data_IF_989515393318
#
_entry.id   IF_989515393318
#
_cell.length_a   1.000
_cell.length_b   1.000
_cell.length_c   1.000
_cell.angle_alpha   90.00
_cell.angle_beta   90.00
_cell.angle_gamma   90.00
#
_symmetry.space_group_name_H-M   'P 1'
#
loop_
_entity.id
_entity.type
_entity.pdbx_description
1 polymer ?
#
# COMPACT_ATOMS: atom_id res chain seq x y z
N UNK A 1 -33.62 15.36 -6.11
CA UNK A 1 -33.45 14.89 -4.75
C UNK A 1 -33.66 13.39 -4.68
N UNK A 2 -32.01 12.70 -5.46
CA UNK A 2 -32.38 10.93 -5.33
C UNK A 2 -31.61 10.73 -4.17
N UNK A 3 -32.56 10.52 -2.71
CA UNK A 3 -31.20 9.85 -2.20
C UNK A 3 -30.08 8.41 -2.64
N UNK A 4 -29.03 8.76 -2.63
CA UNK A 4 -28.50 7.76 -2.93
C UNK A 4 -28.10 6.68 -1.65
N UNK A 5 -29.00 5.54 -2.58
CA UNK A 5 -29.11 4.09 -1.59
C UNK A 5 -27.84 3.62 -1.38
N UNK A 6 -27.25 3.21 -0.71
CA UNK A 6 -26.23 2.87 0.12
C UNK A 6 -26.59 1.40 0.02
N UNK A 7 -25.63 0.84 -1.26
CA UNK A 7 -26.48 -1.02 -1.08
C UNK A 7 -25.15 -1.92 -0.52
N UNK A 8 -25.93 -2.41 0.94
CA UNK A 8 -24.85 -3.64 1.43
C UNK A 8 -24.76 -4.67 0.51
N UNK A 9 -23.64 -4.61 -0.32
CA UNK A 9 -23.78 -5.90 -1.44
C UNK A 9 -22.60 -7.25 -0.75
N UNK A 10 -23.26 -8.53 -1.11
CA UNK A 10 -22.97 -9.52 -0.61
C UNK A 10 -22.57 -9.60 1.12
N UNK A 11 -21.58 -10.17 1.43
CA UNK A 11 -21.28 -10.34 2.96
C UNK A 11 -19.66 -10.31 3.18
N UNK A 12 -19.14 -9.61 4.54
CA UNK A 12 -17.64 -9.17 4.54
C UNK A 12 -17.40 -9.96 6.22
N UNK A 13 -16.75 -10.80 6.00
CA UNK A 13 -16.34 -11.46 7.45
C UNK A 13 -14.67 -11.82 7.16
N UNK A 14 -14.55 -12.17 8.57
CA UNK A 14 -12.82 -12.28 8.56
C UNK A 14 -12.54 -13.47 8.10
N UNK A 15 -11.42 -14.18 7.70
CA UNK A 15 -11.15 -15.33 7.16
C UNK A 15 -9.89 -16.13 8.11
N UNK A 16 -9.78 -15.37 9.08
CA UNK A 16 -8.81 -15.96 10.58
C UNK A 16 -9.23 -15.60 12.20
N UNK A 17 -8.79 -16.26 12.92
CA UNK A 17 -8.55 -15.81 14.33
C UNK A 17 -7.62 -14.80 14.04
N UNK A 18 -7.00 -13.86 13.01
CA UNK A 18 -5.71 -13.14 13.55
C UNK A 18 -6.28 -11.69 13.44
N UNK A 19 -7.77 -11.59 13.09
CA UNK A 19 -8.47 -10.22 13.15
C UNK A 19 -7.59 -9.40 12.19
N UNK A 20 -6.79 -9.73 11.11
CA UNK A 20 -6.20 -9.22 9.68
C UNK A 20 -6.47 -9.58 8.47
N UNK A 21 -7.15 -10.54 8.42
CA UNK A 21 -7.58 -10.89 7.26
C UNK A 21 -8.95 -11.49 7.11
N UNK A 22 -9.18 -10.84 5.70
CA UNK A 22 -10.75 -10.35 5.79
C UNK A 22 -11.73 -10.97 4.29
N UNK A 23 -12.25 -11.73 4.01
CA UNK A 23 -13.23 -11.37 2.42
C UNK A 23 -14.14 -10.55 2.73
N UNK A 24 -14.79 -9.96 1.67
CA UNK A 24 -15.51 -9.28 0.75
C UNK A 24 -16.26 -9.94 -0.11
N UNK A 25 -17.48 -10.94 -0.84
CA UNK A 25 -17.84 -11.79 -1.48
C UNK A 25 -19.22 -11.11 -1.82
N UNK A 26 -19.33 -10.26 -3.07
CA UNK A 26 -20.25 -9.53 -4.11
C UNK A 26 -20.56 -10.14 -4.75
N UNK A 27 -21.74 -11.14 -4.90
CA UNK A 27 -22.36 -12.00 -6.10
C UNK A 27 -22.95 -11.38 -6.85
N UNK A 28 -23.03 -11.53 -8.41
CA UNK A 28 -24.06 -10.59 -9.45
C UNK A 28 -23.41 -9.21 -9.37
N UNK A 29 -22.04 -9.22 -9.40
CA UNK A 29 -21.46 -7.99 -9.14
C UNK A 29 -21.90 -6.80 -10.42
N UNK A 30 -21.96 -7.56 -12.36
CA UNK A 30 -22.19 -6.86 -13.05
C UNK A 30 -23.91 -6.58 -13.11
N UNK A 31 -24.74 -6.69 -11.93
CA UNK A 31 -25.93 -5.99 -11.60
C UNK A 31 -25.92 -4.10 -11.06
N UNK A 32 -24.85 -4.47 -10.87
CA UNK A 32 -24.76 -3.15 -9.84
C UNK A 32 -24.27 -1.71 -11.12
N UNK A 33 -25.03 -0.53 -10.93
CA UNK A 33 -25.14 0.38 -11.69
C UNK A 33 -23.69 1.48 -11.68
N UNK A 34 -23.43 1.92 -12.87
CA UNK A 34 -22.05 2.96 -12.48
C UNK A 34 -22.93 4.02 -12.40
N UNK A 35 -22.34 4.79 -10.97
CA UNK A 35 -22.52 5.83 -10.62
C UNK A 35 -22.90 5.09 -9.51
N UNK A 36 -23.19 4.21 -8.71
CA UNK A 36 -23.25 3.43 -7.85
C UNK A 36 -21.84 3.26 -6.76
N UNK A 37 -22.82 2.99 -5.58
CA UNK A 37 -21.71 2.93 -3.90
C UNK A 37 -22.16 1.45 -3.37
N UNK A 38 -21.03 0.60 -3.15
CA UNK A 38 -21.27 -0.37 -2.58
C UNK A 38 -20.71 -0.46 -1.26
N UNK A 39 -21.39 -0.66 0.08
CA UNK A 39 -20.62 -0.81 1.17
C UNK A 39 -20.41 -2.65 1.53
N UNK A 40 -19.58 -2.53 2.52
CA UNK A 40 -19.49 -4.01 2.64
C UNK A 40 -19.84 -3.82 3.96
N UNK A 41 -20.32 -5.09 5.24
CA UNK A 41 -20.93 -4.98 6.39
C UNK A 41 -20.11 -4.56 6.79
N UNK A 42 -19.89 -4.02 8.34
CA UNK A 42 -19.11 -4.00 9.76
C UNK A 42 -18.52 -4.97 10.21
N UNK A 43 -17.25 -5.05 10.01
CA UNK A 43 -16.68 -6.34 11.30
C UNK A 43 -15.54 -5.27 11.88
N UNK A 44 -15.03 -6.38 12.78
CA UNK A 44 -13.90 -6.05 13.98
C UNK A 44 -12.15 -6.46 13.72
N UNK A 45 -11.59 -5.45 13.67
CA UNK A 45 -10.15 -6.08 13.59
C UNK A 45 -9.17 -6.39 14.91
N UNK A 46 -8.28 -6.68 15.10
CA UNK A 46 -7.40 -7.40 15.62
C UNK A 46 -7.39 -5.70 17.20
N UNK A 47 -7.20 -4.68 16.72
CA UNK A 47 -7.58 -3.72 17.44
C UNK A 47 -8.64 -2.81 17.89
N UNK A 48 -9.55 -4.32 18.52
CA UNK A 48 -10.84 -4.10 18.29
C UNK A 48 -11.96 -2.84 17.81
N UNK A 49 -11.26 -2.28 16.62
CA UNK A 49 -11.87 -1.18 15.84
C UNK A 49 -13.11 -1.65 14.85
N UNK A 50 -14.10 -1.20 14.96
CA UNK A 50 -14.89 -1.41 13.55
C UNK A 50 -14.86 -1.25 12.66
N UNK A 51 -14.54 -1.21 11.56
CA UNK A 51 -14.21 -0.84 10.48
C UNK A 51 -15.47 -1.21 8.76
N UNK A 52 -15.29 -0.88 7.46
CA UNK A 52 -15.86 -1.68 6.16
C UNK A 52 -15.35 -0.91 5.15
N UNK A 53 -15.21 -1.69 4.19
CA UNK A 53 -15.26 -1.38 2.84
C UNK A 53 -16.20 -0.85 2.15
N UNK A 54 -15.69 -0.26 1.14
CA UNK A 54 -16.51 1.07 0.35
C UNK A 54 -16.09 0.73 -1.28
N UNK A 55 -16.64 0.62 -2.19
CA UNK A 55 -16.29 0.63 -3.37
C UNK A 55 -17.43 1.62 -4.47
N UNK A 56 -16.92 2.04 -5.15
CA UNK A 56 -17.26 3.58 -6.00
C UNK A 56 -17.60 2.69 -7.29
N UNK A 57 -18.40 2.55 -7.69
CA UNK A 57 -18.09 2.36 -9.29
C UNK A 57 -18.84 3.59 -10.08
N UNK A 58 -17.10 4.30 -10.53
CA UNK A 58 -17.65 6.11 -10.73
C UNK A 58 -18.62 6.07 -12.34
N UNK A 59 -18.93 7.26 -12.49
CA UNK A 59 -20.22 7.19 -14.00
C UNK A 59 -19.44 7.39 -14.96
N UNK A 60 -17.54 7.62 -14.52
CA UNK A 60 -16.89 7.37 -15.73
C UNK A 60 -16.31 5.83 -15.75
N UNK A 61 -16.85 4.73 -15.06
CA UNK A 61 -16.36 3.36 -15.36
C UNK A 61 -15.53 3.53 -14.45
N UNK A 62 -14.89 3.57 -13.96
CA UNK A 62 -13.46 3.94 -12.73
C UNK A 62 -14.35 2.92 -11.37
N UNK A 63 -13.40 1.90 -11.20
CA UNK A 63 -13.71 1.37 -9.71
C UNK A 63 -12.69 1.86 -8.45
N UNK A 64 -13.36 2.73 -7.49
CA UNK A 64 -12.21 2.80 -6.56
C UNK A 64 -12.86 2.43 -4.97
N UNK A 65 -12.06 1.63 -4.21
CA UNK A 65 -11.78 0.99 -3.24
C UNK A 65 -11.08 1.94 -1.83
N UNK A 66 -12.23 1.96 -0.77
CA UNK A 66 -11.37 2.71 0.31
C UNK A 66 -12.36 1.69 1.30
N UNK A 67 -11.27 2.10 2.64
CA UNK A 67 -11.37 1.35 3.66
C UNK A 67 -11.86 2.67 4.75
N UNK A 68 -12.80 2.30 5.61
CA UNK A 68 -13.83 3.27 6.26
C UNK A 68 -13.28 2.96 7.96
N UNK A 69 -12.31 3.63 8.49
CA UNK A 69 -12.47 3.01 10.07
C UNK A 69 -12.69 3.74 10.42
N UNK A 70 -13.34 3.37 11.93
CA UNK A 70 -14.00 4.63 13.10
C UNK A 70 -12.91 5.15 14.10
N UNK A 71 -11.95 4.60 13.94
CA UNK A 71 -10.76 5.21 14.78
C UNK A 71 -9.79 5.29 14.33
N UNK A 72 -9.25 6.57 13.73
CA UNK A 72 -8.12 7.04 13.03
C UNK A 72 -6.25 6.35 14.32
N UNK A 73 -5.46 6.25 13.68
CA UNK A 73 -4.88 6.27 12.51
C UNK A 73 -5.47 4.76 12.04
N UNK A 74 -5.73 4.78 10.41
CA UNK A 74 -5.66 3.37 9.87
C UNK A 74 -4.94 2.78 9.67
N UNK A 75 -4.97 1.79 9.91
CA UNK A 75 -3.38 1.13 9.80
C UNK A 75 -3.49 0.34 8.30
N UNK A 76 -1.83 0.34 8.14
CA UNK A 76 -1.14 -0.12 6.85
C UNK A 76 -1.99 -1.49 6.80
N UNK A 77 -2.49 -1.44 5.12
CA UNK A 77 -3.57 -2.47 4.33
C UNK A 77 -3.22 -2.44 2.95
N UNK A 78 -3.45 -3.76 2.53
CA UNK A 78 -3.21 -4.15 1.08
C UNK A 78 -4.24 -4.92 0.94
N UNK A 79 -4.71 -5.21 -0.06
CA UNK A 79 -6.06 -5.70 -1.10
C UNK A 79 -5.94 -6.30 -2.11
N UNK A 80 -6.38 -7.27 -2.62
CA UNK A 80 -6.70 -7.86 -3.97
C UNK A 80 -7.95 -8.46 -4.37
N UNK A 81 -8.19 -8.41 -5.55
CA UNK A 81 -9.39 -9.07 -6.35
C UNK A 81 -9.11 -9.93 -6.65
N UNK A 82 -10.14 -11.46 -6.36
CA UNK A 82 -10.25 -12.28 -7.02
C UNK A 82 -11.13 -12.84 -7.22
N UNK A 83 -11.36 -13.74 -8.57
CA UNK A 83 -13.07 -14.37 -9.06
C UNK A 83 -13.04 -16.20 -8.27
N UNK A 84 -14.04 -16.49 -8.85
CA UNK A 84 -14.45 -17.84 -8.29
C UNK A 84 -13.42 -19.11 -8.82
N UNK A 85 -12.81 -18.27 -9.80
CA UNK A 85 -11.69 -19.75 -10.49
C UNK A 85 -10.56 -19.40 -10.03
N UNK A 86 -10.04 -18.51 -8.67
CA UNK A 86 -9.10 -18.12 -8.08
C UNK A 86 -8.21 -17.94 -8.99
N UNK A 87 -8.38 -16.86 -10.38
CA UNK A 87 -7.47 -15.64 -10.41
C UNK A 87 -7.19 -14.51 -9.80
N UNK A 88 -6.30 -13.88 -9.72
CA UNK A 88 -5.73 -12.65 -8.92
C UNK A 88 -5.46 -11.35 -9.93
N UNK A 89 -6.18 -10.36 -9.82
CA UNK A 89 -5.96 -9.16 -10.05
C UNK A 89 -4.27 -8.68 -8.71
N UNK A 90 -3.28 -7.78 -10.14
CA UNK A 90 -2.49 -7.46 -9.23
C UNK A 90 -2.76 -6.89 -7.72
N UNK A 91 -2.11 -6.73 -6.37
CA UNK A 91 -2.18 -6.35 -4.92
C UNK A 91 -2.47 -4.94 -5.26
N UNK A 92 -2.73 -4.00 -4.26
CA UNK A 92 -3.03 -3.02 -3.88
C UNK A 92 -2.22 -2.78 -2.64
N UNK A 93 -1.45 -1.94 -2.22
CA UNK A 93 -0.82 -1.54 -0.98
C UNK A 93 -1.31 0.36 -0.86
N UNK A 94 -1.47 0.24 0.48
CA UNK A 94 -1.79 1.93 0.88
C UNK A 94 -0.74 1.80 2.04
N UNK A 95 0.19 2.81 1.23
CA UNK A 95 1.73 3.17 1.20
C UNK A 95 2.00 4.55 1.86
N UNK A 96 0.49 5.11 1.92
CA UNK A 96 1.19 6.92 2.38
C UNK A 96 -0.42 6.79 3.14
N UNK A 97 -0.51 7.08 4.45
CA UNK A 97 -2.10 7.27 5.01
C UNK A 97 -2.15 8.46 6.12
N UNK A 98 -2.74 9.36 5.66
CA UNK A 98 -2.68 10.76 6.85
C UNK A 98 -3.45 9.95 7.66
N UNK A 99 -2.37 10.31 9.36
CA UNK A 99 -2.59 9.82 10.62
C UNK A 99 -3.95 9.91 10.93
N UNK A 100 -4.83 11.52 10.53
CA UNK A 100 -6.17 11.96 11.08
C UNK A 100 -7.33 11.63 10.27
N UNK A 101 -7.15 10.65 9.00
CA UNK A 101 -7.78 10.13 8.66
C UNK A 101 -8.66 8.84 8.45
N UNK A 102 -10.61 8.80 8.51
CA UNK A 102 -11.48 8.12 8.67
C UNK A 102 -11.80 7.25 7.46
N UNK A 103 -11.16 7.77 6.41
CA UNK A 103 -10.98 7.07 4.75
C UNK A 103 -9.95 7.49 4.04
N UNK A 104 -9.38 6.33 4.10
CA UNK A 104 -8.02 6.14 2.72
C UNK A 104 -8.65 4.98 1.88
N UNK A 105 -7.77 5.01 0.61
CA UNK A 105 -8.24 4.03 -0.55
C UNK A 105 -7.87 4.41 -1.77
N UNK A 106 -8.03 4.04 -2.71
CA UNK A 106 -7.66 4.31 -4.11
C UNK A 106 -8.88 4.67 -5.09
N UNK A 107 -8.78 5.54 -5.74
CA UNK A 107 -9.65 6.31 -6.40
C UNK A 107 -10.04 5.60 -7.74
N UNK A 108 -8.96 5.04 -8.51
CA UNK A 108 -8.65 4.53 -10.10
C UNK A 108 -7.91 2.89 -9.71
N UNK A 109 -8.61 1.93 -9.15
CA UNK A 109 -7.80 0.45 -9.30
C UNK A 109 -8.38 -0.32 -10.60
N UNK A 110 -9.03 -0.44 -11.41
CA UNK A 110 -9.09 -0.85 -12.78
C UNK A 110 -10.86 -0.16 -13.12
N UNK A 111 -10.89 -0.34 -14.64
CA UNK A 111 -12.44 -0.24 -15.09
C UNK A 111 -12.86 -0.94 -14.47
N UNK A 112 -14.78 -0.52 -14.57
CA UNK A 112 -15.76 -1.28 -14.78
C UNK A 112 -15.89 -3.01 -15.76
N UNK A 113 -15.11 -2.02 -16.63
CA UNK A 113 -15.47 -3.23 -18.06
C UNK A 113 -13.98 -4.42 -17.81
N UNK A 114 -13.03 -4.25 -17.10
CA UNK A 114 -12.17 -4.88 -16.83
C UNK A 114 -12.15 -5.66 -15.57
N UNK A 115 -13.07 -5.28 -14.68
CA UNK A 115 -13.84 -5.82 -13.55
C UNK A 115 -14.98 -7.12 -14.25
N UNK A 116 -15.57 -6.69 -14.92
CA UNK A 116 -16.47 -7.74 -15.96
C UNK A 116 -15.96 -9.04 -16.43
N UNK A 117 -14.80 -8.39 -17.33
CA UNK A 117 -14.15 -9.28 -18.47
C UNK A 117 -13.30 -10.84 -17.07
N UNK A 118 -12.85 -9.94 -15.98
CA UNK A 118 -12.19 -10.53 -14.91
C UNK A 118 -12.93 -11.72 -14.42
N UNK A 119 -14.27 -11.15 -13.65
CA UNK A 119 -15.57 -12.26 -13.04
C UNK A 119 -16.11 -13.37 -14.31
N UNK A 120 -16.19 -13.00 -15.55
CA UNK A 120 -16.98 -13.57 -16.51
C UNK A 120 -18.13 -14.21 -16.00
N UNK A 121 -18.48 -15.25 -16.39
CA UNK A 121 -20.11 -15.46 -16.00
C UNK A 121 -20.15 -15.96 -14.55
N UNK A 122 -19.61 -16.00 -14.21
CA UNK A 122 -19.81 -16.71 -12.48
C UNK A 122 -20.13 -15.32 -11.89
N UNK A 123 -19.82 -14.09 -12.75
CA UNK A 123 -20.42 -12.64 -11.81
C UNK A 123 -19.89 -12.38 -10.01
N UNK A 124 -18.87 -13.03 -9.53
CA UNK A 124 -18.61 -12.92 -8.22
C UNK A 124 -17.50 -12.23 -8.27
N UNK A 125 -17.47 -10.95 -7.25
CA UNK A 125 -15.87 -10.36 -6.89
C UNK A 125 -15.68 -11.17 -5.52
N UNK A 126 -14.46 -11.37 -5.20
CA UNK A 126 -13.73 -11.70 -4.18
C UNK A 126 -13.00 -11.00 -3.89
N UNK A 127 -13.04 -10.08 -2.93
CA UNK A 127 -12.11 -8.69 -2.28
C UNK A 127 -11.34 -8.92 -0.94
N UNK A 128 -9.79 -9.71 -1.23
CA UNK A 128 -9.17 -10.05 -0.16
C UNK A 128 -8.54 -8.91 0.18
N UNK A 129 -8.86 -8.69 1.67
CA UNK A 129 -8.49 -7.33 2.64
C UNK A 129 -7.79 -7.65 3.88
N UNK A 130 -6.47 -7.25 3.62
CA UNK A 130 -5.47 -7.38 4.83
C UNK A 130 -4.99 -6.30 5.66
N UNK A 131 -5.02 -6.19 7.08
CA UNK A 131 -4.18 -5.46 7.56
C UNK A 131 -2.85 -5.47 7.77
N UNK A 132 -1.95 -5.08 7.31
CA UNK A 132 -0.66 -5.76 7.16
C UNK A 132 0.08 -5.33 9.00
N UNK A 133 1.18 -6.34 8.30
CA UNK A 133 1.94 -6.26 9.77
C UNK A 133 3.71 -5.94 9.69
N UNK A 134 3.86 -5.59 8.54
CA UNK A 134 5.08 -4.86 8.59
C UNK A 134 5.19 -3.80 9.71
N UNK A 135 6.64 -3.68 9.47
CA UNK A 135 7.24 -2.66 10.32
C UNK A 135 8.23 -1.58 9.68
N UNK A 136 8.03 -0.58 9.72
CA UNK A 136 9.49 0.29 9.73
C UNK A 136 10.18 1.46 10.58
N UNK A 137 11.27 1.46 10.87
CA UNK A 137 12.04 2.12 11.69
C UNK A 137 12.73 3.30 10.78
N UNK A 138 13.05 4.25 11.00
CA UNK A 138 13.76 5.29 10.51
C UNK A 138 14.78 6.09 12.24
N UNK A 139 15.83 6.03 11.52
CA UNK A 139 17.03 6.30 12.50
C UNK A 139 18.29 6.97 11.90
N UNK A 140 17.97 8.41 12.09
CA UNK A 140 19.34 9.36 11.66
C UNK A 140 20.14 8.88 12.11
N UNK A 141 21.44 8.85 11.57
CA UNK A 141 22.68 8.45 12.27
C UNK A 141 23.62 10.06 11.75
N UNK A 142 23.68 9.95 12.87
CA UNK A 142 24.62 11.86 13.05
C UNK A 142 25.77 12.15 12.73
N UNK A 143 26.65 11.47 13.03
CA UNK A 143 28.06 10.68 12.74
C UNK A 143 28.64 10.33 11.81
N UNK A 144 27.26 10.13 10.84
CA UNK A 144 27.35 9.33 9.69
C UNK A 144 26.79 9.89 8.27
N UNK A 145 26.31 11.20 8.89
CA UNK A 145 25.22 11.91 8.54
C UNK A 145 24.48 11.33 7.03
N UNK A 146 24.03 10.54 7.53
CA UNK A 146 23.11 9.38 7.05
C UNK A 146 21.97 8.96 7.81
N UNK A 147 20.73 8.63 6.91
CA UNK A 147 19.87 8.41 7.60
C UNK A 147 19.51 6.36 6.95
N UNK A 148 18.85 5.99 8.30
CA UNK A 148 18.81 4.39 7.86
C UNK A 148 17.53 4.20 7.94
N UNK A 149 16.83 3.13 7.32
CA UNK A 149 15.90 2.82 7.14
C UNK A 149 15.72 1.22 7.48
N UNK A 150 14.88 0.76 8.45
CA UNK A 150 15.29 -0.90 8.77
C UNK A 150 13.41 -1.09 8.54
N UNK A 151 12.88 -2.06 7.31
CA UNK A 151 11.78 -2.17 6.68
C UNK A 151 11.90 -3.77 7.34
N UNK A 152 10.83 -4.48 8.35
CA UNK A 152 10.74 -5.87 8.79
C UNK A 152 9.31 -6.38 8.23
N UNK A 153 9.48 -7.26 7.44
CA UNK A 153 8.21 -8.14 6.78
C UNK A 153 7.92 -9.51 7.41
N UNK A 154 6.92 -10.02 8.33
CA UNK A 154 6.67 -10.45 9.08
C UNK A 154 5.89 -12.09 7.87
N UNK A 155 6.25 -13.00 8.45
CA UNK A 155 5.87 -14.51 7.68
C UNK A 155 5.46 -14.45 6.43
N UNK A 156 6.78 -13.63 5.88
CA UNK A 156 7.03 -14.05 4.57
C UNK A 156 6.53 -15.14 3.63
N UNK A 157 6.13 -16.22 3.95
CA UNK A 157 5.71 -17.60 3.01
C UNK A 157 4.49 -17.20 3.35
N UNK A 158 3.74 -16.79 3.44
CA UNK A 158 2.09 -16.98 4.03
C UNK A 158 1.94 -15.29 3.88
N UNK A 159 2.38 -14.33 3.12
CA UNK A 159 1.97 -12.90 2.43
C UNK A 159 1.96 -13.22 1.04
N UNK A 160 1.18 -12.20 0.53
CA UNK A 160 0.91 -12.44 -0.69
C UNK A 160 1.71 -10.88 -0.98
N UNK A 161 3.25 -11.11 -2.08
CA UNK A 161 3.72 -10.31 -2.16
C UNK A 161 3.78 -9.90 -3.53
N UNK A 162 2.74 -9.31 -4.22
CA UNK A 162 2.66 -9.41 -5.74
C UNK A 162 1.39 -7.60 -6.14
N UNK A 163 2.22 -6.15 -6.28
CA UNK A 163 3.71 -6.29 -5.05
C UNK A 163 3.05 -6.16 -3.96
N UNK A 164 4.15 -5.80 -2.88
CA UNK A 164 3.78 -5.60 -1.61
C UNK A 164 4.86 -4.33 -1.31
N UNK A 165 4.00 -3.43 -0.66
CA UNK A 165 5.17 -2.30 -0.27
C UNK A 165 5.85 -1.63 1.53
N UNK A 166 6.49 -0.85 1.86
CA UNK A 166 6.47 -0.43 2.77
C UNK A 166 5.57 0.70 3.76
N UNK A 167 5.12 1.08 4.34
CA UNK A 167 5.32 2.37 5.30
C UNK A 167 5.92 4.01 4.79
N UNK A 168 5.61 4.69 3.84
CA UNK A 168 5.85 5.70 3.05
C UNK A 168 6.81 6.49 4.46
N UNK A 169 7.76 6.76 3.86
CA UNK A 169 8.92 7.92 5.00
C UNK A 169 10.00 8.71 3.96
N UNK A 170 10.04 9.54 5.11
CA UNK A 170 11.35 11.07 5.13
C UNK A 170 12.47 10.74 5.09
N UNK A 171 13.48 11.22 3.67
CA UNK A 171 14.42 11.62 3.56
C UNK A 171 14.92 12.94 3.60
N UNK A 172 15.17 13.68 4.19
CA UNK A 172 15.50 15.06 3.86
C UNK A 172 14.21 15.84 2.96
N UNK A 173 13.39 15.66 3.39
CA UNK A 173 11.63 16.15 3.26
C UNK A 173 11.52 15.57 1.79
N UNK A 174 12.50 14.27 1.35
CA UNK A 174 11.73 13.20 0.07
C UNK A 174 11.40 12.04 0.88
N UNK A 175 9.67 12.31 0.14
CA UNK A 175 8.77 10.91 0.52
C UNK A 175 8.96 9.43 -0.66
N UNK A 176 9.73 8.64 0.22
CA UNK A 176 9.90 7.72 -0.38
C UNK A 176 9.29 6.42 -0.14
N UNK A 177 9.17 5.33 -0.71
CA UNK A 177 8.46 3.65 -0.49
C UNK A 177 9.38 3.14 -1.08
N UNK A 178 9.59 1.79 -0.19
CA UNK A 178 10.09 0.56 -0.91
C UNK A 178 9.02 -0.47 -0.88
N UNK A 179 9.26 -1.18 -2.53
CA UNK A 179 8.31 -2.12 -2.84
C UNK A 179 8.94 -3.72 -2.82
N UNK A 180 8.50 -4.22 -2.42
CA UNK A 180 8.31 -5.82 -2.78
C UNK A 180 8.24 -6.45 -3.92
N UNK A 181 8.49 -6.98 -4.63
CA UNK A 181 7.75 -7.70 -5.63
C UNK A 181 8.48 -9.38 -6.06
N UNK A 182 7.77 -9.93 -6.64
CA UNK A 182 8.53 -11.36 -7.00
C UNK A 182 8.55 -11.52 -8.35
N UNK A 183 9.09 -12.33 -8.83
CA UNK A 183 9.21 -12.68 -10.07
C UNK A 183 8.76 -14.20 -9.68
N UNK A 184 7.76 -14.77 -10.55
CA UNK A 184 7.51 -16.00 -10.35
C UNK A 184 8.01 -17.08 -11.57
N UNK A 185 7.75 -18.44 -11.34
CA UNK A 185 8.34 -19.31 -12.09
C UNK A 185 7.27 -19.68 -13.54
N UNK A 186 5.62 -19.55 -12.80
CA UNK A 186 4.62 -19.70 -13.38
C UNK A 186 5.07 -18.16 -14.57
N UNK A 187 4.35 -18.13 -15.95
CA UNK A 187 3.67 -17.09 -17.02
C UNK A 187 2.22 -17.08 -17.59
N UNK A 188 1.47 -17.67 -15.84
CA UNK A 188 0.62 -16.72 -16.00
C UNK A 188 0.68 -16.24 -14.81
N UNK A 189 0.38 -14.59 -15.19
CA UNK A 189 0.39 -13.29 -14.46
C UNK A 189 -1.02 -12.78 -13.28
N UNK A 190 -2.40 -13.95 -13.67
CA UNK A 190 -3.59 -13.53 -13.39
C UNK A 190 -3.50 -15.10 -12.28
N UNK A 191 -2.89 -16.01 -12.36
CA UNK A 191 -2.89 -17.04 -11.43
C UNK A 191 -2.49 -16.38 -10.05
N UNK A 192 -3.50 -17.40 -8.90
CA UNK A 192 -3.37 -17.00 -7.61
C UNK A 192 -1.73 -17.16 -7.09
N UNK A 193 -1.49 -16.18 -6.19
CA UNK A 193 -0.32 -15.93 -6.32
C UNK A 193 0.25 -17.40 -5.25
N UNK A 194 1.14 -17.92 -5.10
CA UNK A 194 1.61 -18.61 -3.94
C UNK A 194 2.97 -18.84 -4.24
N UNK A 195 3.64 -19.01 -2.67
CA UNK A 195 4.63 -18.78 -2.27
C UNK A 195 6.22 -19.45 -2.79
N UNK A 196 5.28 -20.95 -3.33
CA UNK A 196 6.50 -22.04 -3.97
C UNK A 196 6.60 -21.61 -5.44
N UNK A 197 6.12 -20.73 -6.17
CA UNK A 197 6.18 -19.87 -7.09
C UNK A 197 7.37 -19.03 -7.63
N UNK A 198 7.53 -18.84 -6.14
CA UNK A 198 8.44 -17.83 -6.37
C UNK A 198 9.68 -18.10 -6.42
N UNK A 199 10.53 -17.38 -7.89
CA UNK A 199 12.05 -17.97 -7.94
C UNK A 199 12.83 -16.65 -7.21
N UNK A 200 12.51 -15.34 -7.47
CA UNK A 200 13.65 -14.57 -6.99
C UNK A 200 12.77 -13.10 -6.36
N UNK A 201 13.27 -12.34 -5.27
CA UNK A 201 12.18 -10.97 -4.88
C UNK A 201 13.35 -10.01 -5.62
N UNK A 202 12.07 -9.03 -5.85
CA UNK A 202 12.56 -7.62 -6.69
C UNK A 202 11.82 -6.51 -5.84
N UNK A 203 13.63 -6.06 -5.40
CA UNK A 203 12.82 -4.66 -4.11
C UNK A 203 13.63 -3.31 -4.90
N UNK A 204 12.06 -2.69 -4.97
CA UNK A 204 12.44 -1.14 -5.61
C UNK A 204 12.29 -0.03 -4.73
N UNK A 205 13.48 1.27 -4.81
CA UNK A 205 13.01 1.84 -4.10
C UNK A 205 12.48 3.15 -5.03
N UNK A 206 11.33 3.79 -4.62
CA UNK A 206 10.47 5.16 -5.12
C UNK A 206 10.30 6.27 -4.91
N UNK A 207 10.68 7.15 -5.23
CA UNK A 207 10.73 8.99 -4.93
C UNK A 207 9.26 9.32 -5.50
N UNK A 208 8.68 9.86 -4.91
CA UNK A 208 7.63 10.43 -4.88
C UNK A 208 8.09 11.48 -5.90
N UNK A 209 8.60 12.88 -5.47
CA UNK A 209 9.15 13.55 -6.22
C UNK A 209 10.54 13.96 -5.88
N UNK A 210 11.63 14.34 -6.98
CA UNK A 210 12.90 14.97 -6.87
C UNK A 210 13.64 13.81 -7.60
N UNK A 211 15.25 13.68 -6.96
CA UNK A 211 16.09 13.24 -6.81
C UNK A 211 16.79 12.13 -5.86
N UNK A 212 16.47 10.50 -5.68
CA UNK A 212 16.61 10.08 -5.31
C UNK A 212 18.07 10.30 -4.22
N UNK A 213 18.42 10.78 -2.88
CA UNK A 213 19.69 10.13 -2.67
C UNK A 213 20.96 9.03 -3.40
N UNK A 214 22.15 9.44 -3.01
CA UNK A 214 22.74 8.10 -3.16
C UNK A 214 22.60 7.11 -1.82
N UNK A 215 22.33 6.23 -2.18
CA UNK A 215 21.46 5.13 -1.09
C UNK A 215 22.12 3.46 -1.38
N UNK A 216 21.39 2.70 -0.36
CA UNK A 216 22.01 1.37 -0.55
C UNK A 216 21.01 0.37 -0.56
N UNK A 217 20.41 -0.63 -1.06
CA UNK A 217 19.38 -1.39 -0.23
C UNK A 217 19.99 -2.78 -0.06
N UNK A 218 19.99 -3.12 1.44
CA UNK A 218 20.57 -4.42 1.87
C UNK A 218 19.76 -4.93 2.03
N UNK A 219 19.56 -6.61 2.22
CA UNK A 219 18.74 -7.44 3.07
C UNK A 219 19.86 -7.92 4.20
N UNK A 220 19.55 -8.16 5.64
CA UNK A 220 19.88 -8.84 6.17
C UNK A 220 19.48 -9.64 6.90
N UNK A 221 20.35 -11.12 7.64
CA UNK A 221 20.21 -11.83 8.23
C UNK A 221 19.77 -11.71 9.94
N UNK A 222 19.39 -12.83 10.75
CA UNK A 222 19.12 -12.65 12.15
C UNK A 222 20.11 -12.03 12.73
N UNK A 223 21.48 -11.98 12.12
CA UNK A 223 22.24 -10.82 13.03
C UNK A 223 22.29 -9.72 12.89
N UNK A 224 21.94 -8.83 11.86
CA UNK A 224 21.44 -7.58 11.37
C UNK A 224 22.98 -7.68 10.50
N UNK A 225 23.42 -8.77 10.16
CA UNK A 225 24.97 -8.65 8.60
C UNK A 225 23.90 -8.55 7.78
N UNK A 226 24.65 -7.78 6.68
CA UNK A 226 24.10 -7.56 5.00
C UNK A 226 23.95 -8.91 4.34
N UNK A 227 23.54 -9.69 4.00
CA UNK A 227 23.96 -11.08 2.88
C UNK A 227 23.75 -11.00 1.61
N UNK A 228 23.47 -9.50 1.40
CA UNK A 228 23.21 -8.99 -0.21
C UNK A 228 23.51 -7.20 0.39
N UNK A 229 23.77 -6.93 -0.90
CA UNK A 229 23.93 -5.77 -0.97
C UNK A 229 24.06 -5.01 -2.96
N UNK A 230 23.10 -3.82 -2.69
CA UNK A 230 23.47 -2.87 -4.16
C UNK A 230 23.16 -1.68 -3.59
N UNK A 231 24.13 -0.87 -4.72
CA UNK A 231 24.27 0.52 -4.18
C UNK A 231 24.11 1.88 -5.08
N UNK A 232 23.72 2.49 -4.75
CA UNK A 232 24.01 4.38 -5.27
C UNK A 232 24.77 5.32 -5.20
N UNK A 233 25.93 5.14 -5.92
CA UNK A 233 26.84 6.30 -5.29
C UNK A 233 26.39 7.54 -5.76
N UNK A 234 25.74 7.86 -6.97
CA UNK A 234 25.35 9.21 -7.65
C UNK A 234 23.73 9.17 -7.54
N UNK A 235 23.02 8.89 -6.91
CA UNK A 235 21.40 8.41 -6.86
C UNK A 235 20.58 8.50 -7.91
N UNK A 236 21.03 7.60 -8.73
CA UNK A 236 20.40 6.71 -9.72
C UNK A 236 19.74 5.88 -8.96
N UNK A 237 18.59 5.41 -9.48
CA UNK A 237 18.01 4.41 -8.88
C UNK A 237 18.32 2.66 -9.10
N UNK A 238 18.38 1.93 -8.20
CA UNK A 238 18.61 0.71 -7.68
C UNK A 238 18.03 -0.06 -7.88
N UNK A 239 17.54 -1.44 -8.54
CA UNK A 239 16.61 -2.61 -7.71
C UNK A 239 17.59 -3.70 -7.30
N UNK A 240 16.85 -4.03 -6.15
CA UNK A 240 18.08 -5.40 -5.53
C UNK A 240 17.15 -6.31 -6.18
N UNK A 241 17.96 -7.57 -6.72
CA UNK A 241 17.42 -8.76 -7.33
C UNK A 241 17.87 -10.10 -7.13
N UNK A 242 16.97 -10.62 -6.11
CA UNK A 242 17.76 -11.96 -4.76
C UNK A 242 16.82 -12.78 -5.59
N UNK A 243 17.46 -14.39 -5.34
CA UNK A 243 17.25 -15.24 -5.12
C UNK A 243 16.28 -16.05 -4.59
N UNK A 244 15.46 -16.47 -4.31
CA UNK A 244 14.67 -17.24 -3.16
C UNK A 244 15.21 -17.86 -2.61
N UNK A 245 16.14 -18.62 -2.90
CA UNK A 245 17.00 -19.58 -2.27
C UNK A 245 18.22 -18.85 -1.22
N UNK A 246 18.36 -17.82 -1.22
CA UNK A 246 19.36 -16.83 -0.17
C UNK A 246 18.89 -16.45 0.47
N UNK A 247 17.38 -15.49 -0.09
CA UNK A 247 16.74 -15.21 1.03
C UNK A 247 16.34 -16.40 1.99
N UNK A 248 15.79 -17.24 1.83
CA UNK A 248 15.45 -18.51 2.37
C UNK A 248 16.43 -19.33 3.23
N UNK A 249 17.39 -19.12 3.12
CA UNK A 249 18.73 -19.32 3.68
C UNK A 249 19.17 -18.77 5.03
N UNK A 250 18.31 -17.23 4.74
CA UNK A 250 18.58 -15.94 5.14
C UNK A 250 17.71 -15.23 6.22
N UNK A 251 16.53 -15.68 5.92
CA UNK A 251 14.96 -15.36 6.11
C UNK A 251 15.48 -15.96 7.85
N UNK A 252 14.76 -15.23 8.98
CA UNK A 252 15.06 -15.04 10.66
C UNK A 252 14.24 -16.62 10.51
N UNK A 253 14.26 -16.91 11.61
CA UNK A 253 13.86 -18.43 12.54
C UNK A 253 12.09 -18.14 12.67
N UNK A 254 12.15 -16.84 12.85
CA UNK A 254 10.75 -16.60 12.86
C UNK A 254 9.88 -16.05 11.53
N UNK A 255 10.89 -16.20 10.07
CA UNK A 255 9.57 -16.13 9.06
C UNK A 255 9.86 -14.02 8.57
N UNK A 256 10.94 -13.71 9.28
CA UNK A 256 10.82 -12.08 9.02
C UNK A 256 12.16 -12.03 7.61
N UNK A 257 12.10 -11.30 6.59
CA UNK A 257 12.57 -10.37 5.44
C UNK A 257 12.59 -9.22 6.44
N UNK A 258 14.15 -9.29 6.53
CA UNK A 258 14.85 -7.38 6.63
C UNK A 258 15.09 -6.98 6.03
N UNK A 259 14.97 -5.63 5.41
CA UNK A 259 15.93 -5.05 4.29
C UNK A 259 16.17 -3.49 5.23
N UNK A 260 17.26 -3.23 4.72
CA UNK A 260 18.02 -1.68 5.03
C UNK A 260 17.94 -1.31 3.94
N UNK A 261 17.74 -0.16 4.23
CA UNK A 261 17.75 0.99 3.45
C UNK A 261 19.00 2.31 4.18
N UNK A 262 20.13 2.26 3.69
CA UNK A 262 21.09 3.67 3.83
C UNK A 262 21.00 4.23 2.84
N UNK A 263 20.46 5.56 3.53
CA UNK A 263 20.70 6.99 2.25
C UNK A 263 22.01 7.86 3.26
N UNK A 264 22.70 8.53 2.16
CA UNK A 264 23.78 9.14 2.76
C UNK A 264 23.39 10.87 1.95
N UNK A 265 23.45 12.00 3.25
CA UNK A 265 23.37 13.15 2.46
C UNK A 265 24.78 13.13 2.20
N UNK A 266 24.33 14.46 0.99
CA UNK A 266 25.61 15.08 0.29
C UNK A 266 26.00 16.03 0.64
N UNK A 267 24.73 17.25 1.26
CA UNK A 267 24.35 17.96 1.94
C UNK A 267 25.03 18.55 3.17
N UNK A 268 25.53 19.61 3.18
CA UNK A 268 26.25 20.40 4.59
C UNK A 268 25.05 20.11 5.62
N UNK A 269 25.22 19.67 6.95
CA UNK A 269 24.26 19.77 7.68
C UNK A 269 23.53 20.76 8.04
N UNK A 270 24.38 22.38 7.93
CA UNK A 270 23.61 23.36 8.27
C UNK A 270 22.61 23.71 6.66
N UNK A 271 22.79 23.36 6.58
CA UNK A 271 21.64 23.43 5.25
C UNK A 271 20.06 22.64 5.74
N UNK A 272 20.17 21.80 6.44
CA UNK A 272 18.68 21.26 7.07
C UNK A 272 18.72 22.30 8.31
N UNK A 273 19.07 22.88 8.58
CA UNK A 273 18.79 24.20 9.74
C UNK A 273 18.13 25.28 9.28
N UNK A 274 18.20 24.98 7.66
CA UNK A 274 17.64 26.43 7.16
C UNK A 274 16.41 25.39 6.23
N UNK A 275 16.11 25.12 6.81
CA UNK A 275 14.41 24.30 6.76
C UNK A 275 13.80 24.91 7.53
N UNK A 276 12.58 25.79 7.22
CA UNK A 276 11.45 26.07 8.14
C UNK A 276 11.22 24.86 9.29
N UNK A 277 11.89 25.26 10.33
CA UNK A 277 11.08 24.27 11.98
C UNK A 277 9.67 24.69 12.50
N UNK A 278 8.78 23.75 11.32
CA UNK A 278 7.46 23.44 11.65
C UNK A 278 7.82 22.51 13.00
N UNK A 279 7.34 22.83 14.10
CA UNK A 279 7.24 22.23 15.36
C UNK A 279 7.45 23.56 16.29
N UNK A 280 5.97 23.37 15.96
CA UNK A 280 5.16 24.68 17.14
C UNK A 280 4.54 25.65 16.81
N UNK A 281 4.15 26.30 15.88
CA UNK A 281 3.07 27.19 16.14
C UNK A 281 2.11 27.31 15.31
N UNK A 282 0.69 27.03 15.94
CA UNK A 282 -0.57 26.89 14.91
C UNK A 282 -0.84 28.46 14.66
N UNK A 283 -0.56 28.88 13.55
CA UNK A 283 -1.09 29.74 12.79
C UNK A 283 -1.41 29.95 11.24
N UNK A 284 -3.06 29.61 11.04
CA UNK A 284 -3.30 29.81 9.28
C UNK A 284 -2.37 30.51 8.49
N UNK A 285 -2.05 29.71 7.55
CA UNK A 285 -1.39 30.61 6.17
C UNK A 285 -2.12 29.27 4.80
N UNK A 286 -3.12 30.14 4.46
CA UNK A 286 -4.25 29.99 2.98
C UNK A 286 -2.99 29.51 1.81
N UNK A 287 -3.45 28.06 1.10
CA UNK A 287 -3.19 28.07 0.32
C UNK A 287 -3.09 28.55 -1.40
N UNK A 288 -2.31 29.06 -2.36
CA UNK A 288 -2.65 29.57 -3.31
C UNK A 288 -4.04 29.24 -4.08
N UNK A 289 -4.88 30.35 -5.23
CA UNK A 289 -5.63 29.32 -5.71
C UNK A 289 -5.05 28.73 -6.90
N UNK A 290 -5.16 27.40 -6.78
CA UNK A 290 -5.30 26.11 -8.10
C UNK A 290 -6.81 25.81 -7.75
N UNK A 291 -7.22 25.89 -9.09
CA UNK A 291 -8.27 25.56 -9.76
C UNK A 291 -9.19 23.57 -8.68
N UNK A 292 -10.25 24.07 -8.06
CA UNK A 292 -10.75 23.44 -7.30
C UNK A 292 -11.81 23.40 -8.83
N UNK A 293 -11.99 21.83 -8.56
CA UNK A 293 -12.40 20.60 -9.27
C UNK A 293 -13.38 20.21 -8.21
N UNK A 294 -14.57 20.56 -7.98
CA UNK A 294 -14.97 19.92 -6.65
C UNK A 294 -16.38 18.92 -7.35
N UNK A 295 -16.13 17.80 -6.60
CA UNK A 295 -16.72 16.62 -6.99
C UNK A 295 -17.57 16.14 -5.62
N UNK A 296 -19.04 16.81 -5.94
CA UNK A 296 -20.21 16.56 -4.74
C UNK A 296 -20.85 14.73 -4.89
N UNK A 297 -20.57 15.05 -3.14
CA UNK A 297 -20.93 13.33 -3.09
C UNK A 297 -21.75 13.96 -1.55
N UNK A 298 -23.28 13.39 -2.06
CA UNK A 298 -24.18 14.18 -1.07
C UNK A 298 -24.25 15.54 -0.59
N UNK A 299 -25.07 15.70 1.17
CA UNK A 299 -24.73 16.94 1.41
C UNK A 299 -23.43 17.79 2.43
N UNK A 300 -22.66 16.51 2.41
CA UNK A 300 -21.36 17.29 2.66
C UNK A 300 -20.73 17.29 1.68
N UNK A 301 -19.90 18.64 1.31
CA UNK A 301 -19.14 19.06 0.38
C UNK A 301 -17.39 18.73 1.38
N UNK A 302 -16.76 18.12 0.37
CA UNK A 302 -15.66 17.96 1.15
C UNK A 302 -14.56 18.08 -0.42
N UNK A 303 -13.19 18.57 -0.09
CA UNK A 303 -12.32 19.30 -0.65
C UNK A 303 -11.34 17.63 -1.04
N UNK A 304 -11.65 17.35 -2.04
CA UNK A 304 -10.52 16.37 -2.95
C UNK A 304 -9.30 17.36 -3.42
N UNK A 305 -8.14 16.88 -2.66
CA UNK A 305 -7.16 17.28 -3.37
C UNK A 305 -6.45 16.33 -5.05
N UNK A 306 -7.27 16.40 -6.37
CA UNK A 306 -6.66 15.93 -7.41
C UNK A 306 -5.21 16.14 -7.33
N UNK A 307 -4.51 15.66 -7.59
CA UNK A 307 -3.55 15.32 -8.33
C UNK A 307 -3.31 15.54 -9.52
N UNK A 308 -3.39 15.90 -10.51
CA UNK A 308 -2.77 15.25 -11.98
C UNK A 308 -1.90 15.49 -12.05
N UNK A 309 -1.67 14.24 -12.76
CA UNK A 309 -0.01 13.96 -13.61
C UNK A 309 1.27 14.42 -13.27
#
# INVERSE_FOLDING_TARGET
MGLFRKVRAGSFEATDDSGRHFLWTIPHFSSYEMGSTLDSDNVMCIFKVKFHLHMNLSSDGAIGLYIHYKKPPIPKYSYYFMNTKESMMRQQTAHTIPTDSERCGHWNVCTYQDMRNFLGTDDTLLVHFILDNDSLLVERLVDKNAVSVTWKIPNLETQNLSPYSSPGFLVDNLALVVRLDTKRGTADTMAKYCHDDVVSYVIFLFCRKGKTPPHSIELLDAFGTPYHRVESTDGSMVTAVVDRWLVSKNVMSNGFLCIRLSFFAGGNPLQSLNAPGDLASSTVMQPPEESNHTVEIGEKKEVYNVVDD
#
